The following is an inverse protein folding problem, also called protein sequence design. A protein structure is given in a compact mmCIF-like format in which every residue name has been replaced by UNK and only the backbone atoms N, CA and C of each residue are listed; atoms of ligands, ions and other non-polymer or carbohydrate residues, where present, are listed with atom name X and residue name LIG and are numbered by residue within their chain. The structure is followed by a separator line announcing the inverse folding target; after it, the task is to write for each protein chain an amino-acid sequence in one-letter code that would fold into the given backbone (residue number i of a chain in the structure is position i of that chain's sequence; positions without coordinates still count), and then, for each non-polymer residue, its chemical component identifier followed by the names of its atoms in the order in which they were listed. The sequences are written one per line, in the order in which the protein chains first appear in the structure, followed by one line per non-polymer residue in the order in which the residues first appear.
data_IF_845811481523
#
_entry.id   IF_845811481523
#
_cell.length_a   1.000
_cell.length_b   1.000
_cell.length_c   1.000
_cell.angle_alpha   90.00
_cell.angle_beta   90.00
_cell.angle_gamma   90.00
#
_symmetry.space_group_name_H-M   'P 1'
#
loop_
_entity.id
_entity.type
_entity.pdbx_description
1 polymer ?
#
# COMPACT_ATOMS: atom_id res chain seq x y z
N UNK A 1 2.63 -12.26 7.69
CA UNK A 1 2.66 -10.72 7.51
C UNK A 1 3.66 -10.67 6.79
N UNK A 2 3.67 -9.73 6.00
CA UNK A 2 4.89 -8.95 5.12
C UNK A 2 4.70 -7.58 5.66
N UNK A 3 6.07 -7.09 5.96
CA UNK A 3 6.18 -5.47 5.98
C UNK A 3 6.91 -4.66 4.89
N UNK A 4 7.09 -3.74 4.27
CA UNK A 4 7.45 -2.67 3.72
C UNK A 4 7.69 -1.59 4.60
N UNK A 5 8.96 -1.13 4.11
CA UNK A 5 9.50 0.55 4.35
C UNK A 5 8.62 1.24 2.90
N UNK A 6 7.94 2.37 3.28
CA UNK A 6 7.24 3.02 2.37
C UNK A 6 8.52 4.12 1.84
N UNK A 7 8.89 4.48 0.81
CA UNK A 7 10.19 5.19 0.40
C UNK A 7 9.66 6.04 -0.45
N UNK A 8 8.69 6.04 -1.14
CA UNK A 8 7.97 7.46 -1.86
C UNK A 8 6.10 6.76 -1.71
N UNK A 9 5.38 7.70 -1.99
CA UNK A 9 4.16 7.63 -2.77
C UNK A 9 3.44 8.68 -3.56
N UNK A 10 2.52 8.00 -4.39
CA UNK A 10 1.98 9.22 -4.91
C UNK A 10 0.09 9.14 -4.60
N UNK A 11 -0.16 10.03 -4.26
CA UNK A 11 -1.73 10.10 -3.84
C UNK A 11 -2.54 10.51 -5.28
N UNK A 12 -3.63 9.61 -4.98
CA UNK A 12 -4.55 9.69 -6.77
C UNK A 12 -6.07 10.03 -6.16
N UNK A 13 -6.92 10.39 -7.17
CA UNK A 13 -8.28 10.98 -7.08
C UNK A 13 -9.11 9.91 -6.29
N UNK A 14 -9.82 10.23 -5.40
CA UNK A 14 -10.96 9.47 -5.19
C UNK A 14 -11.76 8.81 -5.97
N UNK A 15 -12.67 7.54 -5.59
CA UNK A 15 -12.95 6.95 -5.94
C UNK A 15 -14.93 7.03 -6.15
N UNK A 16 -15.40 6.56 -6.77
CA UNK A 16 -17.06 6.68 -6.83
C UNK A 16 -17.89 5.90 -5.32
N UNK A 17 -16.76 5.09 -4.80
CA UNK A 17 -16.85 4.10 -3.41
C UNK A 17 -16.61 5.17 -2.25
N UNK A 18 -15.88 5.84 -2.56
CA UNK A 18 -14.99 7.03 -1.37
C UNK A 18 -14.21 7.07 -0.59
N UNK A 19 -12.90 5.97 -1.44
CA UNK A 19 -11.78 5.52 -1.45
C UNK A 19 -10.76 6.52 -2.15
N UNK A 20 -9.54 6.51 -1.18
CA UNK A 20 -8.76 7.04 -1.41
C UNK A 20 -7.68 5.97 -2.04
N UNK A 21 -7.10 6.57 -3.52
CA UNK A 21 -6.11 5.03 -4.38
C UNK A 21 -5.04 5.99 -4.00
N UNK A 22 -3.94 5.27 -4.01
CA UNK A 22 -2.41 5.83 -3.92
C UNK A 22 -1.38 4.36 -4.78
N UNK A 23 -0.31 5.10 -5.29
CA UNK A 23 0.73 4.12 -5.86
C UNK A 23 1.44 4.52 -4.65
N UNK A 24 2.05 3.04 -3.85
CA UNK A 24 3.23 3.28 -2.89
C UNK A 24 4.49 2.88 -3.39
N UNK A 25 5.92 3.25 -3.11
CA UNK A 25 6.41 2.74 -3.29
C UNK A 25 7.09 1.83 -2.31
N UNK A 26 7.81 1.15 -2.39
CA UNK A 26 8.56 0.51 -1.57
C UNK A 26 10.34 -0.27 -1.57
N UNK A 27 10.85 -0.30 -0.60
CA UNK A 27 12.23 -0.94 -0.65
C UNK A 27 12.63 -2.03 -1.65
N UNK A 28 11.53 -3.01 -1.64
CA UNK A 28 11.63 -4.39 -2.18
C UNK A 28 10.46 -4.86 -3.23
N UNK A 29 10.42 -5.52 -3.83
CA UNK A 29 9.13 -6.15 -4.61
C UNK A 29 8.64 -6.99 -4.09
N UNK A 30 7.44 -7.85 -4.29
CA UNK A 30 6.91 -8.72 -3.76
C UNK A 30 5.92 -8.77 -5.05
N UNK A 31 5.88 -10.01 -5.48
CA UNK A 31 5.16 -11.23 -6.46
C UNK A 31 3.92 -11.03 -5.85
N UNK A 32 3.08 -9.97 -5.64
CA UNK A 32 1.43 -10.44 -5.56
C UNK A 32 0.81 -10.92 -6.50
N UNK A 33 0.49 -12.42 -6.48
CA UNK A 33 -0.19 -13.06 -7.75
C UNK A 33 -1.29 -11.82 -8.29
N UNK A 34 -1.06 -12.42 -9.68
CA UNK A 34 -2.09 -11.10 -10.62
C UNK A 34 -3.39 -10.94 -10.35
N UNK A 35 -3.79 -9.62 -10.29
CA UNK A 35 -5.18 -9.56 -9.66
C UNK A 35 -5.78 -9.87 -8.45
N UNK A 36 -5.08 -10.17 -7.56
CA UNK A 36 -4.91 -10.49 -6.05
C UNK A 36 -5.30 -8.91 -5.25
N UNK A 37 -6.17 -9.04 -4.41
CA UNK A 37 -6.24 -7.93 -3.34
C UNK A 37 -6.03 -8.67 -2.21
N UNK A 38 -4.94 -7.25 -0.97
CA UNK A 38 -4.25 -8.30 0.19
C UNK A 38 -5.35 -7.09 1.24
N UNK A 39 -5.36 -7.85 2.25
CA UNK A 39 -5.66 -6.94 3.69
C UNK A 39 -4.63 -6.29 3.94
N UNK A 40 -4.06 -5.04 4.03
CA UNK A 40 -2.63 -4.37 4.63
C UNK A 40 -2.98 -3.40 5.24
N UNK A 41 -2.54 -2.62 6.16
CA UNK A 41 -1.79 -1.92 7.04
C UNK A 41 -1.24 -0.83 6.75
N UNK A 42 -1.52 0.40 6.92
CA UNK A 42 -0.09 1.51 6.54
C UNK A 42 -0.27 1.94 8.58
N UNK A 43 0.99 1.60 8.97
CA UNK A 43 1.59 2.16 9.67
C UNK A 43 2.45 3.20 10.07
N UNK A 44 1.74 4.36 10.63
CA UNK A 44 3.09 5.62 11.08
C UNK A 44 3.90 5.67 11.93
N UNK A 45 5.09 5.94 10.90
CA UNK A 45 6.45 5.62 12.40
C UNK A 45 6.46 6.71 13.26
N UNK A 46 6.02 7.68 13.11
CA UNK A 46 5.85 8.69 14.32
C UNK A 46 5.04 8.39 15.38
N UNK A 47 4.12 7.67 15.11
CA UNK A 47 2.23 7.72 16.25
C UNK A 47 2.16 6.33 16.45
N UNK A 48 3.08 5.19 15.79
CA UNK A 48 2.69 3.95 15.75
C UNK A 48 1.21 3.59 15.15
N UNK A 49 0.19 4.49 15.15
CA UNK A 49 -1.00 4.35 14.46
C UNK A 49 -0.74 3.37 13.28
N UNK A 50 -1.94 2.76 13.44
CA UNK A 50 -1.95 1.53 12.08
C UNK A 50 -3.55 1.75 11.44
N UNK A 51 -4.27 2.10 10.25
CA UNK A 51 -4.60 2.42 9.03
C UNK A 51 -5.28 1.23 8.25
N UNK A 52 -6.54 0.78 8.29
CA UNK A 52 -6.33 -0.66 7.47
C UNK A 52 -6.78 0.02 6.05
N UNK A 53 -5.83 -0.67 4.93
CA UNK A 53 -5.70 -0.39 3.76
C UNK A 53 -6.18 -1.52 2.87
N UNK A 54 -6.23 -1.85 1.46
CA UNK A 54 -6.40 -2.59 0.44
C UNK A 54 -5.08 -2.74 -0.69
N UNK A 55 -4.14 -3.81 -0.30
CA UNK A 55 -2.87 -3.74 -1.75
C UNK A 55 -3.21 -4.53 -2.82
N UNK A 56 -2.91 -3.97 -3.88
CA UNK A 56 -3.04 -4.64 -5.25
C UNK A 56 -2.02 -4.79 -6.02
N UNK A 57 -1.46 -5.29 -7.27
CA UNK A 57 -0.96 -5.36 -8.11
C UNK A 57 -1.73 -5.33 -9.45
N UNK A 58 -2.60 -4.20 -10.32
CA UNK A 58 -3.30 -4.29 -10.96
C UNK A 58 -2.71 -5.33 -12.74
N UNK A 59 -1.24 -4.93 -12.62
CA UNK A 59 -0.31 -5.34 -13.15
C UNK A 59 0.93 -6.14 -12.76
N UNK A 60 1.51 -7.06 -13.24
CA UNK A 60 2.88 -7.14 -12.40
C UNK A 60 3.84 -5.68 -12.74
N UNK A 61 4.74 -5.74 -12.15
CA UNK A 61 5.94 -4.30 -11.89
C UNK A 61 6.55 -4.91 -13.28
N UNK A 62 6.71 -4.07 -13.79
CA UNK A 62 8.10 -4.18 -15.46
C UNK A 62 8.98 -3.96 -14.92
N UNK A 63 9.75 -4.84 -15.42
CA UNK A 63 11.58 -4.90 -15.07
C UNK A 63 12.48 -3.88 -14.97
N UNK A 64 11.99 -2.77 -14.95
CA UNK A 64 12.19 -1.15 -15.07
C UNK A 64 11.21 -0.33 -14.15
N UNK A 65 10.46 -1.01 -13.66
CA UNK A 65 9.67 -0.19 -12.68
C UNK A 65 9.93 -0.22 -11.71
N UNK A 66 10.01 0.45 -10.65
CA UNK A 66 10.55 0.33 -9.24
C UNK A 66 9.10 -0.37 -8.42
N UNK A 67 9.84 -1.11 -7.44
CA UNK A 67 8.57 -1.81 -6.54
C UNK A 67 7.62 -0.70 -6.18
N UNK A 68 6.43 -1.14 -6.63
CA UNK A 68 5.51 -0.43 -5.82
C UNK A 68 3.95 -1.55 -5.79
N UNK A 69 3.42 -0.75 -5.18
CA UNK A 69 1.69 -1.12 -5.15
C UNK A 69 0.79 -0.47 -5.23
N UNK A 70 -0.41 -0.53 -6.11
CA UNK A 70 -1.86 0.43 -5.77
C UNK A 70 -2.11 -0.11 -4.43
N UNK A 71 -2.68 0.79 -3.63
CA UNK A 71 -2.85 0.98 -2.57
C UNK A 71 -4.68 1.91 -2.34
N UNK A 72 -5.28 1.49 -1.70
CA UNK A 72 -7.18 1.93 -1.61
C UNK A 72 -7.15 1.88 0.02
N UNK A 73 -7.94 2.91 0.38
CA UNK A 73 -8.39 3.33 2.24
C UNK A 73 -9.13 3.93 1.75
N UNK A 74 -9.97 4.46 2.67
CA UNK A 74 -11.22 5.49 2.95
C UNK A 74 -10.14 6.37 3.22
N UNK A 75 -11.39 7.30 2.16
CA UNK A 75 -10.89 8.90 2.72
C UNK A 75 -10.46 9.53 4.16
N UNK A 76 -11.80 9.25 5.03
CA UNK A 76 -11.81 9.21 6.20
C UNK A 76 -10.95 8.97 7.33
N UNK A 77 -9.58 8.47 6.61
CA UNK A 77 -8.14 7.99 7.59
C UNK A 77 -7.58 9.15 7.06
N UNK A 78 -7.57 10.08 6.01
CA UNK A 78 -6.47 11.13 6.13
C UNK A 78 -4.99 10.77 5.58
N UNK A 79 -4.70 9.53 5.20
CA UNK A 79 -3.52 8.82 4.75
C UNK A 79 -3.28 9.40 3.53
N UNK A 80 -3.69 10.49 2.97
CA UNK A 80 -2.89 12.01 2.04
C UNK A 80 -2.23 12.70 2.47
N UNK A 81 -2.54 13.04 4.11
CA UNK A 81 -1.93 14.15 4.78
C UNK A 81 -1.26 13.51 5.97
N UNK A 82 -1.71 12.02 6.50
CA UNK A 82 -0.84 11.56 7.51
C UNK A 82 0.53 10.60 7.12
N UNK A 83 0.37 10.32 5.85
CA UNK A 83 1.20 9.04 5.90
C UNK A 83 2.69 9.95 4.88
N UNK A 84 4.15 9.24 5.46
CA UNK A 84 5.28 9.84 5.12
C UNK A 84 5.92 8.37 4.51
N UNK A 85 7.11 9.32 3.87
CA UNK A 85 8.18 8.28 3.54
C UNK A 85 8.86 7.63 4.94
N UNK A 86 9.30 6.35 4.91
CA UNK A 86 9.43 5.51 6.29
C UNK A 86 8.79 5.35 7.06
N UNK A 87 7.37 5.23 6.85
CA UNK A 87 6.20 4.79 7.42
C UNK A 87 6.12 3.43 7.27
N UNK A 88 5.65 2.24 7.51
CA UNK A 88 5.50 0.90 7.18
C UNK A 88 4.29 0.14 6.06
N UNK A 89 4.32 0.06 5.27
CA UNK A 89 2.96 -1.36 4.85
C UNK A 89 3.10 -2.55 5.24
N UNK A 90 1.76 -2.75 5.54
CA UNK A 90 1.99 -4.19 6.53
C UNK A 90 0.91 -4.99 5.43
N UNK A 91 1.73 -5.92 4.81
CA UNK A 91 0.29 -7.01 4.11
C UNK A 91 0.37 -8.58 4.72
N UNK A 92 -1.31 -8.64 4.67
CA UNK A 92 -1.49 -9.87 5.20
C UNK A 92 -1.29 -10.74 4.34
N UNK A 93 -0.40 -11.56 4.20
CA UNK A 93 -0.34 -12.54 3.45
C UNK A 93 -1.01 -13.94 3.70
N UNK A 94 -1.62 -14.60 2.88
CA UNK A 94 -2.00 -15.85 3.13
C UNK A 94 -0.86 -16.73 3.02
N UNK A 95 -0.56 -17.32 4.08
CA UNK A 95 0.37 -18.04 4.10
C UNK A 95 -0.19 -19.52 3.48
N UNK A 96 0.14 -19.55 2.44
CA UNK A 96 0.38 -21.06 1.67
C UNK A 96 0.79 -21.48 2.44
N UNK A 97 0.78 -23.02 2.86
CA UNK A 97 1.38 -23.90 3.22
C UNK A 97 2.58 -24.79 2.24
#
# INVERSE_FOLDING_TARGET
MIEFRITDFDCLSVDQSGERRFVVFTERPIELGRCCFFDAHVVLSETKVSYPCVVYTPRPNGKFDPPHFHMRAKKSFCLDELMNVGDLLRVESEQRP
#
